data_IF_236360421680
#
_entry.id   IF_236360421680
#
_cell.length_a   1.000
_cell.length_b   1.000
_cell.length_c   1.000
_cell.angle_alpha   90.00
_cell.angle_beta   90.00
_cell.angle_gamma   90.00
#
_symmetry.space_group_name_H-M   'P 1'
#
loop_
_entity.id
_entity.type
_entity.pdbx_description
1 polymer ?
#
# COMPACT_ATOMS: atom_id res chain seq x y z
N UNK A 1 -30.39 -10.08 -26.24
CA UNK A 1 -30.11 -9.98 -24.63
C UNK A 1 -28.23 -9.52 -24.29
N UNK A 2 -28.02 -10.87 -24.24
CA UNK A 2 -26.16 -10.83 -23.96
C UNK A 2 -25.50 -11.64 -25.16
N UNK A 3 -24.32 -11.63 -24.95
CA UNK A 3 -23.12 -11.95 -26.25
C UNK A 3 -21.99 -12.68 -25.07
N UNK A 4 -21.74 -14.24 -25.10
CA UNK A 4 -20.26 -14.36 -24.57
C UNK A 4 -19.86 -14.72 -25.63
N UNK A 5 -18.04 -14.07 -25.18
CA UNK A 5 -17.24 -14.33 -26.38
C UNK A 5 -16.24 -15.29 -25.77
N UNK A 6 -14.90 -15.26 -26.19
CA UNK A 6 -14.31 -16.72 -26.60
C UNK A 6 -13.40 -16.11 -24.76
N UNK A 7 -13.36 -15.19 -24.29
CA UNK A 7 -12.90 -14.56 -23.10
C UNK A 7 -13.95 -15.00 -22.02
N UNK A 8 -15.02 -15.28 -21.94
CA UNK A 8 -16.13 -15.68 -21.45
C UNK A 8 -16.28 -14.02 -20.50
N UNK A 9 -16.41 -13.06 -21.23
CA UNK A 9 -16.58 -11.74 -21.23
C UNK A 9 -18.55 -12.19 -21.91
N UNK A 10 -19.44 -11.45 -20.86
CA UNK A 10 -20.81 -11.32 -21.32
C UNK A 10 -21.26 -9.70 -21.91
N UNK A 11 -21.14 -9.60 -22.82
CA UNK A 11 -21.43 -8.22 -23.39
C UNK A 11 -23.24 -8.03 -23.87
N UNK A 12 -23.71 -6.80 -23.01
CA UNK A 12 -24.95 -6.30 -23.89
C UNK A 12 -25.10 -6.36 -24.92
N UNK A 13 -26.34 -7.29 -26.13
CA UNK A 13 -26.43 -7.01 -27.48
C UNK A 13 -28.19 -5.90 -27.58
N UNK A 14 -28.75 -5.98 -26.53
CA UNK A 14 -29.72 -5.69 -26.52
C UNK A 14 -30.70 -5.63 -24.97
N UNK A 15 -31.87 -4.71 -24.89
CA UNK A 15 -32.33 -4.49 -23.65
C UNK A 15 -33.03 -5.76 -23.49
N UNK A 16 -33.28 -6.18 -22.09
CA UNK A 16 -33.86 -7.41 -21.62
C UNK A 16 -33.48 -8.47 -20.23
N UNK A 17 -34.19 -9.37 -19.95
CA UNK A 17 -33.31 -10.17 -18.90
C UNK A 17 -32.69 -10.90 -19.40
N UNK A 18 -31.36 -11.36 -19.06
CA UNK A 18 -31.19 -12.83 -19.50
C UNK A 18 -30.24 -13.34 -18.35
N UNK A 19 -30.10 -14.74 -18.15
CA UNK A 19 -29.88 -15.63 -17.18
C UNK A 19 -28.05 -15.87 -17.24
N UNK A 20 -27.12 -15.82 -16.96
CA UNK A 20 -25.25 -16.73 -16.77
C UNK A 20 -25.70 -17.38 -15.95
N UNK A 21 -25.50 -18.64 -16.47
CA UNK A 21 -24.85 -19.86 -15.56
C UNK A 21 -23.89 -20.04 -15.83
N UNK A 22 -22.72 -20.55 -14.35
CA UNK A 22 -21.62 -20.61 -14.10
C UNK A 22 -21.52 -21.95 -13.76
N UNK A 23 -20.52 -22.83 -14.42
CA UNK A 23 -20.50 -24.44 -13.83
C UNK A 23 -18.94 -24.38 -13.45
N UNK A 24 -18.37 -24.77 -12.34
CA UNK A 24 -17.28 -25.55 -12.11
C UNK A 24 -17.40 -27.12 -11.80
N UNK A 25 -16.81 -28.12 -12.28
CA UNK A 25 -16.85 -29.07 -11.86
C UNK A 25 -18.64 -29.33 -11.84
N UNK A 26 -19.12 -30.26 -10.88
CA UNK A 26 -20.26 -30.39 -10.34
C UNK A 26 -21.11 -29.16 -9.79
N UNK A 27 -20.65 -27.79 -9.61
CA UNK A 27 -20.53 -26.59 -9.02
C UNK A 27 -21.56 -25.80 -10.22
N UNK A 28 -23.21 -25.72 -9.81
CA UNK A 28 -23.53 -24.59 -11.09
C UNK A 28 -24.08 -23.38 -9.92
N UNK A 29 -23.73 -22.00 -10.44
CA UNK A 29 -24.82 -20.99 -9.54
C UNK A 29 -25.09 -20.52 -11.51
N UNK A 30 -26.46 -19.21 -10.95
CA UNK A 30 -27.33 -18.53 -11.66
C UNK A 30 -26.94 -17.50 -11.70
N UNK A 31 -26.58 -16.60 -11.82
CA UNK A 31 -27.48 -15.01 -12.41
C UNK A 31 -27.99 -14.44 -13.10
N UNK A 32 -29.06 -14.20 -12.72
CA UNK A 32 -30.01 -12.88 -13.46
C UNK A 32 -29.37 -11.52 -13.73
N UNK A 33 -29.24 -10.94 -15.02
CA UNK A 33 -28.73 -10.17 -15.24
C UNK A 33 -30.04 -9.05 -16.31
N UNK A 34 -30.08 -7.79 -16.01
CA UNK A 34 -30.97 -6.81 -16.61
C UNK A 34 -30.32 -5.82 -17.35
N UNK A 35 -30.45 -5.81 -18.57
CA UNK A 35 -29.74 -4.57 -19.59
C UNK A 35 -30.81 -3.99 -19.74
N UNK A 36 -30.42 -2.78 -19.73
CA UNK A 36 -31.35 -1.37 -20.14
C UNK A 36 -30.70 -0.66 -20.81
N UNK A 37 -30.64 0.36 -21.64
CA UNK A 37 -30.15 1.37 -22.92
C UNK A 37 -29.07 0.71 -23.66
N UNK A 38 -28.93 -0.17 -23.67
CA UNK A 38 -28.22 -1.05 -24.66
C UNK A 38 -27.63 -0.34 -26.33
N UNK A 39 -29.18 0.55 -26.99
CA UNK A 39 -28.41 1.53 -27.70
C UNK A 39 -28.41 2.62 -27.14
N UNK A 40 -27.87 3.17 -25.97
CA UNK A 40 -27.22 4.46 -26.08
C UNK A 40 -25.96 4.27 -25.52
N UNK A 41 -25.21 5.01 -26.29
CA UNK A 41 -23.61 5.32 -26.28
C UNK A 41 -23.61 6.60 -25.30
N UNK A 42 -23.63 6.69 -24.32
CA UNK A 42 -22.95 7.90 -23.22
C UNK A 42 -21.60 8.50 -23.79
N UNK A 43 -21.47 9.95 -23.51
CA UNK A 43 -20.68 10.79 -24.45
C UNK A 43 -19.65 10.52 -23.48
N UNK A 44 -18.82 10.92 -23.63
CA UNK A 44 -17.03 10.25 -22.70
C UNK A 44 -16.98 11.41 -21.70
N UNK A 45 -17.24 11.14 -20.83
CA UNK A 45 -16.94 11.62 -19.45
C UNK A 45 -15.50 12.24 -19.28
N UNK A 46 -15.21 13.32 -18.61
CA UNK A 46 -13.48 13.80 -18.51
C UNK A 46 -13.09 12.90 -17.62
N UNK A 47 -14.01 12.73 -15.80
CA UNK A 47 -13.58 12.27 -15.05
C UNK A 47 -13.55 10.87 -14.98
N UNK A 48 -14.27 10.36 -15.74
CA UNK A 48 -14.64 8.66 -15.78
C UNK A 48 -14.04 8.06 -17.24
N UNK A 49 -13.49 8.91 -17.97
CA UNK A 49 -13.03 7.72 -19.39
C UNK A 49 -11.67 8.59 -19.46
N UNK A 50 -11.57 9.92 -19.85
CA UNK A 50 -10.51 10.38 -20.20
C UNK A 50 -9.33 10.91 -19.58
N UNK A 51 -9.83 10.95 -17.63
CA UNK A 51 -8.29 10.99 -16.91
C UNK A 51 -8.03 9.38 -16.41
N UNK A 52 -8.49 8.74 -16.48
CA UNK A 52 -7.94 7.14 -16.36
C UNK A 52 -7.63 6.58 -17.26
N UNK A 53 -7.84 7.02 -19.10
CA UNK A 53 -6.74 6.62 -20.09
C UNK A 53 -5.38 7.77 -19.79
N UNK A 54 -5.75 8.80 -19.33
CA UNK A 54 -3.99 9.61 -18.94
C UNK A 54 -2.84 9.08 -17.58
N UNK A 55 -3.71 8.06 -17.10
CA UNK A 55 -3.42 7.76 -15.95
C UNK A 55 -3.30 5.76 -16.25
N UNK A 56 -3.60 5.53 -16.49
CA UNK A 56 -3.01 4.25 -17.64
C UNK A 56 -2.18 4.42 -18.43
N UNK A 57 -1.98 5.74 -19.33
CA UNK A 57 -0.60 5.81 -20.32
C UNK A 57 0.39 6.35 -19.09
N UNK A 58 0.04 6.35 -18.32
CA UNK A 58 1.41 6.63 -17.64
C UNK A 58 1.51 8.46 -17.15
N UNK A 59 0.39 9.37 -18.22
CA UNK A 59 0.67 10.61 -18.42
C UNK A 59 0.82 11.91 -17.21
N UNK A 60 -0.05 11.31 -15.76
CA UNK A 60 -0.37 12.02 -14.85
C UNK A 60 0.57 11.73 -13.49
N UNK A 61 1.76 10.42 -13.79
CA UNK A 61 2.62 9.79 -13.04
C UNK A 61 4.03 10.98 -12.37
N UNK A 62 4.27 10.63 -11.17
CA UNK A 62 5.27 11.67 -10.43
C UNK A 62 6.25 12.15 -11.35
N UNK A 63 7.33 11.35 -12.16
CA UNK A 63 7.79 10.98 -13.49
C UNK A 63 7.53 12.20 -14.67
N UNK A 64 6.19 12.48 -14.92
CA UNK A 64 5.71 12.64 -16.12
C UNK A 64 5.16 14.06 -16.00
N UNK A 65 4.41 14.29 -16.35
CA UNK A 65 3.20 15.68 -16.01
C UNK A 65 2.31 15.79 -14.60
N UNK A 66 2.19 14.76 -13.72
CA UNK A 66 1.98 14.74 -12.34
C UNK A 66 2.83 15.10 -11.32
N UNK A 67 3.80 15.14 -11.49
CA UNK A 67 4.95 15.97 -11.08
C UNK A 67 4.56 16.84 -10.49
N UNK A 68 5.13 17.72 -9.16
CA UNK A 68 4.83 19.00 -8.58
C UNK A 68 5.08 19.88 -9.23
N UNK A 69 6.24 20.14 -10.53
CA UNK A 69 6.07 21.27 -11.07
C UNK A 69 5.63 20.72 -12.65
N UNK A 70 5.02 19.83 -13.33
CA UNK A 70 4.74 19.77 -14.13
C UNK A 70 5.55 19.03 -15.04
N UNK A 71 5.99 18.96 -16.61
CA UNK A 71 6.90 18.75 -17.47
C UNK A 71 6.72 20.06 -18.69
N UNK A 72 7.87 20.93 -19.18
CA UNK A 72 7.63 21.83 -20.61
C UNK A 72 6.10 22.35 -20.38
N UNK A 73 5.70 23.32 -18.93
CA UNK A 73 4.54 24.17 -19.10
C UNK A 73 3.22 23.20 -18.69
N UNK A 74 3.22 22.03 -19.09
CA UNK A 74 2.53 21.11 -18.75
C UNK A 74 2.03 20.30 -17.36
N UNK A 75 1.58 20.90 -16.63
CA UNK A 75 0.96 19.99 -15.25
C UNK A 75 -0.18 19.49 -14.93
N UNK A 76 -0.40 17.91 -14.48
CA UNK A 76 -1.49 17.60 -13.71
C UNK A 76 -1.36 17.34 -12.89
N UNK A 77 -2.35 16.90 -11.80
CA UNK A 77 -2.43 16.54 -11.06
C UNK A 77 -1.94 14.88 -10.67
N UNK A 78 -1.13 14.43 -9.46
CA UNK A 78 -1.17 13.49 -9.50
C UNK A 78 -1.70 12.17 -9.74
N UNK A 79 -1.86 11.13 -10.24
CA UNK A 79 -3.05 10.32 -10.31
C UNK A 79 -4.36 10.82 -10.59
N UNK A 80 -4.52 12.09 -11.32
CA UNK A 80 -6.03 12.41 -11.63
C UNK A 80 -6.84 12.93 -9.43
N UNK A 81 -6.24 13.46 -8.58
CA UNK A 81 -6.45 13.84 -7.58
C UNK A 81 -7.34 14.76 -8.17
N UNK A 82 -6.92 15.68 -8.83
CA UNK A 82 -8.01 16.87 -8.96
C UNK A 82 -8.48 17.40 -10.27
N UNK A 83 -9.26 16.48 -10.72
CA UNK A 83 -10.35 16.61 -12.30
C UNK A 83 -10.78 18.22 -12.85
N UNK A 84 -10.50 18.73 -11.88
CA UNK A 84 -11.03 19.78 -12.26
C UNK A 84 -9.82 21.19 -12.48
N UNK A 85 -8.36 21.12 -12.02
CA UNK A 85 -7.35 21.37 -12.63
C UNK A 85 -6.64 20.64 -13.49
N UNK A 86 -6.67 19.44 -13.89
CA UNK A 86 -6.52 18.57 -14.73
C UNK A 86 -7.24 19.34 -16.13
N UNK A 87 -8.75 19.21 -15.98
CA UNK A 87 -9.52 19.80 -17.45
C UNK A 87 -9.09 21.30 -17.81
N UNK A 88 -8.55 22.08 -16.72
CA UNK A 88 -8.40 23.44 -17.51
C UNK A 88 -7.17 23.51 -17.95
N UNK A 89 -6.18 22.66 -17.18
CA UNK A 89 -4.51 22.60 -18.06
C UNK A 89 -4.82 21.92 -19.04
N UNK A 90 -5.67 20.81 -19.19
CA UNK A 90 -5.60 20.68 -20.37
C UNK A 90 -6.47 21.21 -21.72
N UNK A 91 -7.32 21.60 -21.08
CA UNK A 91 -7.98 22.14 -22.54
C UNK A 91 -7.48 23.92 -22.53
N UNK A 92 -7.12 24.46 -21.17
CA UNK A 92 -7.38 25.78 -21.43
C UNK A 92 -6.15 26.79 -21.00
N UNK A 93 -5.23 26.20 -20.44
CA UNK A 93 -3.54 26.52 -20.36
C UNK A 93 -3.07 26.43 -21.52
N UNK A 94 -1.80 27.32 -21.50
CA UNK A 94 -1.12 27.57 -22.25
C UNK A 94 -2.03 28.18 -23.92
N UNK A 95 -3.08 28.81 -23.82
CA UNK A 95 -4.11 29.63 -25.05
C UNK A 95 -4.70 28.43 -25.53
N UNK A 96 -5.24 27.22 -24.67
CA UNK A 96 -5.98 26.27 -25.15
C UNK A 96 -4.97 24.95 -26.42
N UNK A 97 -3.50 25.41 -26.36
CA UNK A 97 -2.83 24.74 -27.42
C UNK A 97 -2.97 23.38 -27.77
N UNK A 98 -2.96 22.36 -26.15
CA UNK A 98 -2.76 21.07 -25.95
C UNK A 98 -4.10 20.56 -26.86
N UNK A 99 -5.01 21.21 -27.17
CA UNK A 99 -6.68 20.61 -27.73
C UNK A 99 -6.95 21.09 -28.90
N UNK A 100 -7.41 20.61 -29.99
CA UNK A 100 -8.26 21.49 -31.34
C UNK A 100 -9.16 20.57 -31.51
N UNK A 101 -10.13 20.94 -31.28
CA UNK A 101 -11.29 20.50 -31.47
C UNK A 101 -12.44 20.78 -32.93
N UNK A 102 -11.55 21.70 -33.80
CA UNK A 102 -11.54 21.86 -34.81
C UNK A 102 -10.86 20.58 -35.94
N UNK A 103 -9.40 20.68 -35.19
CA UNK A 103 -9.25 19.00 -36.15
C UNK A 103 -8.75 18.54 -34.90
N UNK A 104 -9.81 17.63 -34.54
CA UNK A 104 -8.85 16.42 -33.48
C UNK A 104 -7.91 15.60 -33.41
N UNK A 105 -7.85 14.87 -34.85
CA UNK A 105 -6.50 14.37 -34.74
C UNK A 105 -5.14 15.33 -34.62
N UNK A 106 -5.42 16.56 -34.87
CA UNK A 106 -4.75 17.60 -34.83
C UNK A 106 -3.85 18.15 -33.17
N UNK A 107 -4.81 17.54 -32.44
CA UNK A 107 -4.88 17.89 -31.30
C UNK A 107 -3.41 17.57 -30.35
N UNK A 108 -2.19 18.15 -29.96
CA UNK A 108 -1.10 17.58 -29.33
C UNK A 108 -1.46 16.60 -28.47
N UNK A 109 -2.38 16.73 -27.51
CA UNK A 109 -2.53 15.46 -26.74
C UNK A 109 -2.79 13.79 -27.60
N UNK A 110 -2.87 14.41 -28.64
CA UNK A 110 -3.10 12.74 -29.30
C UNK A 110 -1.76 12.82 -29.95
N UNK A 111 -1.12 13.77 -30.62
CA UNK A 111 -0.11 13.57 -31.64
C UNK A 111 1.27 13.18 -30.49
N UNK A 112 1.40 13.98 -29.58
CA UNK A 112 2.44 13.61 -28.44
C UNK A 112 2.96 12.23 -28.24
N UNK A 113 1.67 11.51 -27.40
CA UNK A 113 1.82 10.14 -27.01
C UNK A 113 1.69 9.09 -28.03
N UNK A 114 1.84 9.64 -28.94
CA UNK A 114 1.61 8.72 -30.60
C UNK A 114 2.83 8.78 -31.66
N UNK A 115 3.46 9.68 -31.15
CA UNK A 115 5.06 9.80 -31.97
C UNK A 115 4.73 10.46 -33.45
N UNK A 116 3.67 10.90 -32.97
CA UNK A 116 3.50 12.01 -34.48
C UNK A 116 3.99 13.28 -34.14
N UNK A 117 4.38 13.58 -33.34
CA UNK A 117 4.92 15.17 -32.74
C UNK A 117 6.09 14.62 -31.67
N UNK A 118 6.95 15.07 -31.42
CA UNK A 118 8.24 14.65 -31.08
C UNK A 118 7.91 14.55 -29.31
N UNK A 119 8.20 13.79 -28.10
CA UNK A 119 7.49 13.59 -27.03
C UNK A 119 8.54 12.86 -26.25
N UNK A 120 9.28 13.64 -25.38
CA UNK A 120 10.56 13.60 -24.70
C UNK A 120 9.51 11.90 -23.73
N UNK A 121 8.61 12.06 -23.30
CA UNK A 121 7.99 10.95 -22.61
C UNK A 121 7.85 9.12 -23.54
N UNK A 122 8.12 9.60 -25.04
CA UNK A 122 7.81 8.45 -25.62
C UNK A 122 6.79 8.32 -26.16
N UNK A 123 6.24 7.01 -26.94
CA UNK A 123 5.13 6.65 -27.23
C UNK A 123 4.45 6.00 -26.65
N UNK A 124 3.31 6.05 -25.69
CA UNK A 124 2.62 5.66 -24.62
C UNK A 124 1.41 4.98 -25.63
N UNK A 125 0.77 5.50 -26.11
CA UNK A 125 -0.35 5.08 -27.24
C UNK A 125 -0.77 4.96 -28.62
N UNK A 126 -0.87 4.23 -29.59
CA UNK A 126 -0.83 4.27 -30.35
C UNK A 126 -2.31 4.80 -31.28
N UNK A 127 -2.36 5.14 -32.58
CA UNK A 127 -4.10 5.47 -33.13
C UNK A 127 -4.76 3.98 -33.38
N UNK A 128 -4.50 3.27 -32.96
CA UNK A 128 -5.34 2.00 -32.64
C UNK A 128 -5.75 1.54 -31.58
N UNK A 129 -5.21 2.22 -30.51
CA UNK A 129 -5.76 1.66 -29.06
C UNK A 129 -6.95 2.32 -28.53
N UNK A 130 -7.43 1.58 -27.40
CA UNK A 130 -8.56 1.87 -26.98
C UNK A 130 -8.61 3.49 -26.46
N UNK A 131 -7.29 3.68 -25.67
CA UNK A 131 -6.87 5.23 -25.25
C UNK A 131 -6.74 6.27 -26.45
N UNK A 132 -6.88 5.72 -27.46
CA UNK A 132 -5.87 7.02 -28.50
C UNK A 132 -7.75 7.03 -28.96
N UNK A 133 -8.40 6.08 -29.68
CA UNK A 133 -10.18 6.30 -29.88
C UNK A 133 -10.88 7.06 -28.52
N UNK A 134 -10.86 6.65 -27.21
CA UNK A 134 -11.38 7.59 -26.22
C UNK A 134 -11.05 9.05 -26.12
N UNK A 135 -9.74 8.96 -26.01
CA UNK A 135 -9.44 10.80 -26.31
C UNK A 135 -9.72 11.34 -27.38
N UNK A 136 -10.24 10.61 -28.61
CA UNK A 136 -10.07 11.35 -30.00
C UNK A 136 -11.96 11.48 -29.98
N UNK A 137 -12.72 10.62 -29.71
CA UNK A 137 -13.85 10.72 -29.28
C UNK A 137 -14.24 11.83 -28.52
N UNK A 138 -13.98 12.10 -27.46
CA UNK A 138 -13.78 13.36 -26.19
C UNK A 138 -13.64 14.36 -26.98
N UNK A 139 -12.72 14.55 -27.82
CA UNK A 139 -12.26 15.89 -28.40
C UNK A 139 -13.06 16.06 -29.67
N UNK A 140 -13.36 14.78 -30.30
CA UNK A 140 -14.99 15.07 -31.83
C UNK A 140 -16.26 15.57 -30.51
N UNK A 141 -16.27 15.67 -29.29
CA UNK A 141 -17.71 15.68 -28.78
C UNK A 141 -17.18 17.44 -28.25
N UNK A 142 -16.14 18.00 -28.63
CA UNK A 142 -16.01 19.18 -28.05
C UNK A 142 -15.25 19.09 -26.68
N UNK A 143 -14.68 17.97 -26.30
CA UNK A 143 -13.25 18.26 -25.13
C UNK A 143 -14.20 18.54 -24.09
N UNK A 144 -15.87 18.73 -23.46
CA UNK A 144 -16.16 18.60 -22.39
C UNK A 144 -16.10 18.83 -21.46
N UNK A 145 -16.47 19.30 -20.31
CA UNK A 145 -16.19 18.94 -19.17
C UNK A 145 -17.54 18.42 -18.95
N UNK A 146 -17.73 17.22 -17.83
CA UNK A 146 -18.48 17.01 -17.03
C UNK A 146 -19.81 17.73 -16.88
N UNK A 147 -21.02 17.14 -16.62
CA UNK A 147 -21.97 18.13 -16.25
C UNK A 147 -21.92 18.03 -14.48
N UNK A 148 -22.54 19.09 -13.94
CA UNK A 148 -22.57 19.47 -12.29
C UNK A 148 -23.10 18.11 -11.33
N UNK A 149 -23.95 17.22 -12.04
CA UNK A 149 -24.60 16.26 -12.02
C UNK A 149 -23.88 15.02 -12.06
N UNK A 150 -22.66 14.86 -12.41
CA UNK A 150 -22.18 13.29 -12.73
C UNK A 150 -21.74 12.91 -11.84
N UNK A 151 -22.16 11.43 -12.13
CA UNK A 151 -21.76 10.44 -10.92
C UNK A 151 -20.98 10.20 -10.44
N UNK A 152 -20.51 10.51 -8.99
CA UNK A 152 -19.43 10.43 -8.36
C UNK A 152 -18.73 9.38 -7.83
N UNK A 153 -17.60 8.59 -7.91
CA UNK A 153 -16.90 7.57 -7.32
C UNK A 153 -16.97 7.19 -6.06
N UNK A 154 -17.74 5.97 -5.69
CA UNK A 154 -17.59 6.11 -4.43
C UNK A 154 -16.54 5.15 -3.74
N UNK A 155 -16.04 4.27 -4.20
CA UNK A 155 -15.33 2.97 -4.32
C UNK A 155 -15.03 2.51 -5.25
N UNK A 156 -13.44 1.67 -4.82
CA UNK A 156 -13.36 0.52 -5.60
C UNK A 156 -13.36 -1.05 -5.80
N UNK A 157 -13.08 -1.79 -6.34
CA UNK A 157 -13.26 -3.22 -5.82
C UNK A 157 -12.67 -4.04 -6.56
N UNK A 158 -11.36 -4.97 -5.97
CA UNK A 158 -10.86 -6.05 -7.10
C UNK A 158 -11.86 -7.38 -6.53
N UNK A 159 -12.01 -8.51 -7.74
CA UNK A 159 -12.54 -9.57 -7.52
C UNK A 159 -12.08 -10.39 -8.49
N UNK A 160 -11.57 -11.61 -8.01
CA UNK A 160 -12.30 -11.75 -6.43
C UNK A 160 -10.93 -11.12 -5.15
N UNK A 161 -11.94 -10.80 -4.30
CA UNK A 161 -11.24 -10.08 -2.76
C UNK A 161 -9.92 -10.75 -2.01
N UNK A 162 -9.94 -12.24 -2.88
CA UNK A 162 -9.10 -13.08 -2.17
C UNK A 162 -8.74 -14.34 -3.79
N UNK A 163 -7.29 -13.94 -3.74
CA UNK A 163 -6.81 -15.10 -4.92
C UNK A 163 -6.37 -16.18 -3.83
N UNK A 164 -6.99 -17.10 -4.48
CA UNK A 164 -6.00 -18.41 -3.71
C UNK A 164 -5.36 -19.24 -4.89
N UNK A 165 -4.57 -19.64 -5.75
CA UNK A 165 -3.57 -20.43 -6.65
C UNK A 165 -2.96 -21.47 -6.34
N UNK A 166 -3.18 -22.87 -6.58
CA UNK A 166 -2.35 -23.87 -6.20
C UNK A 166 -1.49 -24.16 -7.55
N UNK A 167 -0.11 -23.95 -7.31
CA UNK A 167 0.64 -24.59 -9.14
C UNK A 167 1.18 -23.11 -9.10
N UNK A 168 2.16 -23.37 -9.72
CA UNK A 168 2.60 -22.43 -10.70
C UNK A 168 2.08 -22.23 -12.15
N UNK A 169 2.04 -21.22 -12.95
CA UNK A 169 1.86 -21.06 -14.25
C UNK A 169 0.21 -20.86 -13.86
N UNK A 170 -0.53 -20.85 -13.17
CA UNK A 170 -2.15 -21.17 -13.01
C UNK A 170 -2.46 -19.69 -13.50
N UNK A 171 -3.50 -19.08 -14.45
CA UNK A 171 -4.22 -17.95 -14.52
C UNK A 171 -5.64 -17.91 -13.98
N UNK A 172 -5.76 -16.42 -13.59
CA UNK A 172 -7.14 -16.02 -13.28
C UNK A 172 -7.61 -14.56 -13.52
N UNK A 173 -8.74 -14.23 -13.87
CA UNK A 173 -8.87 -13.16 -14.33
C UNK A 173 -9.37 -12.45 -12.89
N UNK A 174 -8.44 -10.98 -12.50
CA UNK A 174 -8.74 -10.10 -11.57
C UNK A 174 -10.15 -8.84 -12.51
N UNK A 175 -11.01 -8.43 -11.92
CA UNK A 175 -12.06 -7.53 -12.15
C UNK A 175 -11.76 -6.30 -11.43
N UNK A 176 -11.87 -5.49 -11.88
CA UNK A 176 -11.64 -4.08 -11.05
C UNK A 176 -13.34 -3.54 -11.32
N UNK A 177 -13.97 -3.07 -10.48
CA UNK A 177 -15.26 -2.31 -10.51
C UNK A 177 -15.21 -1.42 -9.79
N UNK A 178 -16.06 -0.17 -10.28
CA UNK A 178 -15.84 0.87 -9.69
C UNK A 178 -17.07 1.18 -9.41
N UNK A 179 -17.35 1.64 -8.38
CA UNK A 179 -18.87 1.98 -7.79
C UNK A 179 -18.99 3.50 -7.21
N UNK A 180 -20.31 4.02 -8.08
CA UNK A 180 -20.98 5.02 -8.46
C UNK A 180 -22.08 5.29 -6.92
N UNK A 181 -22.24 7.00 -6.66
CA UNK A 181 -23.54 7.54 -6.08
C UNK A 181 -24.65 7.23 -6.60
N UNK A 182 -25.28 7.26 -7.73
CA UNK A 182 -26.12 6.44 -8.41
C UNK A 182 -26.86 5.05 -8.44
N UNK A 183 -25.66 4.27 -7.48
CA UNK A 183 -25.99 2.87 -7.31
C UNK A 183 -25.28 1.92 -8.12
N UNK A 184 -24.52 2.52 -9.55
CA UNK A 184 -24.46 1.58 -10.59
C UNK A 184 -23.02 1.26 -10.29
N UNK A 185 -22.63 0.02 -10.94
CA UNK A 185 -21.07 -0.34 -10.66
C UNK A 185 -20.70 -0.74 -12.57
N UNK A 186 -19.12 -0.41 -12.63
CA UNK A 186 -18.86 -0.26 -13.87
C UNK A 186 -17.21 -1.12 -13.68
N UNK A 187 -17.37 -2.18 -14.98
CA UNK A 187 -15.40 -2.90 -15.22
C UNK A 187 -15.11 -1.37 -15.86
N UNK A 188 -13.75 -1.55 -14.86
CA UNK A 188 -12.39 -0.42 -15.02
C UNK A 188 -11.84 -1.07 -15.10
N UNK A 189 -11.48 -2.35 -15.52
CA UNK A 189 -10.46 -3.27 -15.27
C UNK A 189 -9.80 -2.59 -16.02
N UNK A 190 -9.97 -2.64 -17.73
CA UNK A 190 -8.85 -2.06 -18.74
C UNK A 190 -8.39 -0.26 -18.42
N UNK A 191 -9.03 0.15 -17.83
CA UNK A 191 -8.48 1.79 -17.29
C UNK A 191 -7.88 1.92 -16.42
N UNK A 192 -8.07 0.48 -15.42
CA UNK A 192 -6.82 0.36 -14.37
C UNK A 192 -5.81 0.29 -14.16
N UNK A 193 -4.72 0.91 -13.14
CA UNK A 193 -3.66 0.66 -13.49
C UNK A 193 -3.27 -0.65 -12.61
N UNK A 194 -3.02 -1.57 -13.23
CA UNK A 194 -2.54 -3.01 -12.15
C UNK A 194 -1.19 -2.92 -12.21
N UNK A 195 -0.82 -3.75 -10.71
CA UNK A 195 0.65 -4.18 -10.17
C UNK A 195 0.21 -4.52 -9.01
N UNK A 196 1.88 -5.81 -9.03
CA UNK A 196 1.47 -6.82 -7.87
C UNK A 196 2.80 -6.27 -6.91
N UNK A 197 2.98 -6.42 -5.50
CA UNK A 197 4.11 -6.11 -4.89
C UNK A 197 5.11 -6.95 -5.23
N UNK A 198 4.93 -8.19 -5.71
CA UNK A 198 5.84 -9.43 -5.47
C UNK A 198 5.72 -10.20 -7.19
N UNK A 199 6.15 -9.83 -8.09
CA UNK A 199 6.29 -10.51 -9.26
C UNK A 199 6.66 -11.96 -9.69
N UNK A 200 7.32 -12.29 -8.59
CA UNK A 200 7.84 -13.84 -8.28
C UNK A 200 6.86 -14.59 -7.96
N UNK A 201 5.96 -14.40 -7.01
CA UNK A 201 4.80 -14.70 -6.86
C UNK A 201 3.22 -14.32 -7.77
N UNK A 202 2.80 -13.45 -7.66
CA UNK A 202 1.21 -13.37 -8.51
C UNK A 202 2.36 -12.22 -10.00
N UNK A 203 1.78 -12.53 -11.08
CA UNK A 203 1.91 -11.51 -11.82
C UNK A 203 0.63 -11.29 -12.51
N UNK A 204 0.22 -9.40 -12.97
CA UNK A 204 -0.90 -9.37 -13.52
C UNK A 204 -0.39 -8.72 -14.85
N UNK A 205 -1.32 -8.51 -16.01
CA UNK A 205 -1.09 -7.88 -17.10
C UNK A 205 -2.23 -7.14 -17.03
N UNK A 206 -1.86 -5.85 -18.54
CA UNK A 206 -2.90 -4.89 -18.33
C UNK A 206 -4.03 -5.06 -18.77
N UNK A 207 -4.27 -6.47 -18.67
CA UNK A 207 -5.91 -6.77 -19.20
C UNK A 207 -6.61 -7.06 -17.26
N UNK A 208 -5.64 -7.48 -16.42
CA UNK A 208 -6.18 -7.98 -15.61
C UNK A 208 -6.17 -9.70 -15.11
N UNK A 209 -5.38 -9.64 -16.08
CA UNK A 209 -5.22 -11.55 -16.18
C UNK A 209 -3.62 -11.91 -14.86
N UNK A 210 -4.19 -12.55 -13.89
CA UNK A 210 -3.12 -12.79 -13.04
C UNK A 210 -2.68 -13.94 -13.41
N UNK A 211 -1.32 -14.36 -12.80
CA UNK A 211 -0.72 -15.70 -13.59
C UNK A 211 0.42 -15.91 -12.15
N UNK A 212 -0.24 -17.04 -11.54
CA UNK A 212 1.03 -17.46 -10.45
C UNK A 212 1.97 -17.48 -10.25
N UNK A 213 3.15 -17.57 -9.88
CA UNK A 213 4.79 -17.53 -9.91
C UNK A 213 4.87 -18.84 -8.72
N UNK A 214 6.20 -18.35 -8.03
CA UNK A 214 6.65 -19.40 -7.07
C UNK A 214 5.68 -19.35 -5.49
N UNK A 215 5.44 -20.43 -4.66
CA UNK A 215 4.77 -20.44 -3.45
C UNK A 215 5.45 -18.65 -2.49
N UNK A 216 4.20 -18.24 -2.09
CA UNK A 216 4.08 -16.94 -1.32
C UNK A 216 2.87 -16.25 -1.06
N UNK A 217 3.25 -15.01 -0.96
CA UNK A 217 1.82 -14.28 -0.88
C UNK A 217 2.66 -12.76 -1.12
N UNK A 218 1.26 -12.38 -2.21
CA UNK A 218 1.49 -10.94 -2.83
C UNK A 218 0.38 -10.44 -3.31
N UNK A 219 0.33 -8.91 -3.37
CA UNK A 219 -0.99 -7.86 -3.25
C UNK A 219 -1.40 -7.51 -4.58
N UNK A 220 -2.36 -7.84 -5.28
CA UNK A 220 -2.64 -7.02 -6.42
C UNK A 220 -3.34 -5.35 -6.26
N UNK A 221 -2.49 -4.49 -6.36
CA UNK A 221 -3.11 -3.34 -6.25
C UNK A 221 -3.88 -3.11 -7.72
N UNK A 222 -5.01 -2.46 -7.81
CA UNK A 222 -5.49 -1.72 -8.81
C UNK A 222 -5.65 -0.24 -8.87
N UNK A 223 -5.81 0.72 -9.27
CA UNK A 223 -6.06 2.27 -8.95
C UNK A 223 -6.77 2.43 -9.97
N UNK A 224 -7.64 3.17 -9.84
CA UNK A 224 -8.60 4.26 -10.67
C UNK A 224 -9.06 5.48 -10.42
N UNK A 225 -8.94 6.43 -11.05
CA UNK A 225 -8.87 7.75 -10.58
C UNK A 225 -8.04 7.58 -9.03
N UNK A 226 -8.98 8.48 -7.86
CA UNK A 226 -8.18 8.84 -6.88
C UNK A 226 -8.17 7.45 -6.12
N UNK A 227 -9.11 6.73 -5.96
CA UNK A 227 -9.07 5.71 -5.20
C UNK A 227 -7.64 4.66 -6.12
N UNK A 228 -7.14 3.75 -4.65
CA UNK A 228 -6.23 2.53 -5.37
C UNK A 228 -7.17 1.32 -3.67
N UNK A 229 -6.96 0.50 -4.95
CA UNK A 229 -7.39 -0.77 -3.66
C UNK A 229 -6.69 -2.27 -3.64
N UNK A 230 -6.19 -2.64 -2.84
CA UNK A 230 -5.18 -4.09 -2.93
C UNK A 230 -6.49 -5.25 -3.00
N UNK A 231 -6.16 -6.54 -3.67
CA UNK A 231 -6.63 -7.95 -3.31
C UNK A 231 -5.35 -9.24 -3.18
N UNK A 232 -5.44 -9.87 -1.89
CA UNK A 232 -4.18 -10.66 -1.30
C UNK A 232 -4.39 -11.61 -2.38
N UNK A 233 -3.67 -12.18 -2.56
CA UNK A 233 -3.12 -13.45 -3.64
C UNK A 233 -2.57 -14.03 -2.78
N UNK A 234 -2.61 -15.66 -2.56
CA UNK A 234 -1.83 -17.09 -2.05
C UNK A 234 -1.52 -17.98 -2.81
N UNK A 235 -0.13 -17.82 -3.09
CA UNK A 235 0.16 -19.07 -4.32
C UNK A 235 0.85 -20.01 -3.44
N UNK A 236 0.00 -21.42 -3.64
CA UNK A 236 0.23 -22.49 -2.68
C UNK A 236 0.77 -23.47 -3.96
N UNK A 237 1.82 -24.35 -2.92
CA UNK A 237 2.45 -25.36 -3.66
C UNK A 237 1.28 -26.89 -4.06
N UNK A 238 1.30 -27.44 -5.02
CA UNK A 238 0.08 -28.77 -5.04
C UNK A 238 0.75 -29.82 -4.44
N UNK A 239 -0.45 -30.37 -4.19
CA UNK A 239 -0.33 -31.48 -2.89
C UNK A 239 -0.78 -31.39 -1.92
N UNK A 240 -1.85 -30.10 -1.97
CA UNK A 240 -2.16 -30.75 -0.31
C UNK A 240 -1.35 -29.89 0.79
N UNK A 241 -2.25 -30.08 2.07
CA UNK A 241 -1.52 -29.59 3.70
C UNK A 241 -0.63 -30.81 3.79
N UNK A 242 0.87 -30.30 4.22
CA UNK A 242 2.04 -30.25 4.32
C UNK A 242 1.46 -31.06 6.21
N UNK A 243 2.05 -32.43 6.34
CA UNK A 243 2.30 -32.64 7.64
C UNK A 243 2.94 -31.86 8.91
N UNK A 244 2.36 -31.21 9.96
CA UNK A 244 2.49 -30.47 10.58
C UNK A 244 3.27 -31.05 11.61
N UNK A 245 4.59 -30.35 12.16
CA UNK A 245 5.83 -31.26 13.24
C UNK A 245 4.47 -31.34 14.46
N UNK A 246 5.50 -32.53 15.05
CA UNK A 246 4.69 -32.90 16.47
C UNK A 246 5.49 -31.65 17.71
N UNK A 247 6.24 -31.65 17.51
CA UNK A 247 7.19 -30.53 18.25
C UNK A 247 6.76 -28.86 17.94
N UNK A 248 5.83 -28.85 17.19
CA UNK A 248 5.85 -27.19 16.69
C UNK A 248 4.33 -26.98 17.40
N UNK A 249 4.29 -26.51 18.91
CA UNK A 249 2.76 -26.52 19.58
C UNK A 249 3.93 -24.97 20.12
N UNK A 250 2.72 -24.21 19.72
CA UNK A 250 2.32 -22.85 20.20
C UNK A 250 2.47 -22.83 21.46
N UNK A 251 3.83 -21.65 22.02
CA UNK A 251 3.85 -21.35 23.61
C UNK A 251 3.41 -20.14 24.17
N UNK A 252 2.67 -19.23 23.23
CA UNK A 252 2.17 -17.73 23.20
C UNK A 252 1.09 -17.53 22.03
N UNK A 253 0.65 -16.06 22.74
CA UNK A 253 -0.51 -15.80 21.30
C UNK A 253 0.62 -15.58 19.93
N UNK A 254 1.72 -14.91 19.80
CA UNK A 254 2.59 -14.29 18.55
C UNK A 254 2.80 -16.10 18.00
N UNK A 255 3.32 -17.19 18.82
CA UNK A 255 3.23 -18.06 17.50
C UNK A 255 2.01 -19.13 17.21
N UNK A 256 0.83 -18.89 18.11
CA UNK A 256 -0.36 -18.77 17.42
C UNK A 256 -0.93 -18.22 15.99
N UNK A 257 -0.24 -16.76 16.11
CA UNK A 257 -0.17 -16.06 14.74
C UNK A 257 0.57 -16.49 13.61
N UNK A 258 1.46 -16.58 14.22
CA UNK A 258 2.45 -16.89 13.10
C UNK A 258 2.25 -18.57 12.42
N UNK A 259 1.83 -19.58 13.33
CA UNK A 259 1.37 -20.45 12.92
C UNK A 259 -0.04 -20.91 11.64
N UNK A 260 -1.07 -20.14 12.33
CA UNK A 260 -1.97 -19.91 11.44
C UNK A 260 -1.73 -19.49 10.17
N UNK A 261 -0.65 -18.06 10.00
CA UNK A 261 -0.31 -17.97 8.90
C UNK A 261 0.86 -19.22 7.77
N UNK A 262 1.53 -19.71 8.64
CA UNK A 262 2.34 -20.87 7.83
C UNK A 262 1.39 -21.98 7.57
N UNK A 263 0.43 -21.87 8.32
CA UNK A 263 -0.82 -23.04 7.64
C UNK A 263 -1.49 -22.34 6.24
N UNK A 264 -2.22 -21.44 6.46
CA UNK A 264 -2.71 -20.67 5.28
C UNK A 264 -1.28 -20.94 3.88
N UNK A 265 -0.57 -20.87 4.31
CA UNK A 265 1.11 -20.91 3.09
C UNK A 265 1.42 -22.16 2.48
N UNK A 266 0.57 -23.45 3.44
CA UNK A 266 1.34 -24.60 3.51
C UNK A 266 3.04 -24.44 3.59
N UNK A 267 3.05 -23.30 4.91
CA UNK A 267 4.77 -23.78 5.18
C UNK A 267 4.56 -24.45 6.18
N UNK A 268 5.90 -25.55 6.62
CA UNK A 268 6.44 -26.06 8.22
C UNK A 268 7.16 -25.01 8.54
N UNK A 269 7.12 -25.48 10.08
CA UNK A 269 8.38 -24.39 10.57
C UNK A 269 9.24 -24.80 11.14
N UNK A 270 10.43 -23.83 10.60
CA UNK A 270 11.91 -24.34 10.92
C UNK A 270 11.85 -25.05 12.42
N UNK A 271 12.92 -26.12 12.16
CA UNK A 271 13.30 -27.35 12.99
C UNK A 271 13.73 -25.87 14.47
N UNK A 272 13.48 -26.40 15.49
CA UNK A 272 14.31 -25.91 16.64
C UNK A 272 15.78 -25.99 16.92
N UNK A 273 16.31 -24.87 16.82
CA UNK A 273 17.72 -24.82 16.70
C UNK A 273 19.04 -25.50 17.88
N UNK A 274 20.17 -26.05 17.40
CA UNK A 274 20.37 -26.72 18.99
C UNK A 274 20.77 -25.64 19.73
N UNK A 275 21.25 -26.19 21.02
CA UNK A 275 21.73 -25.58 22.28
C UNK A 275 22.43 -24.46 22.18
N UNK A 276 23.54 -24.70 21.12
CA UNK A 276 24.81 -24.20 20.87
C UNK A 276 24.23 -22.76 19.95
N UNK A 277 23.87 -23.13 19.07
CA UNK A 277 23.27 -21.98 18.19
C UNK A 277 22.19 -21.27 19.09
N UNK A 278 21.40 -21.81 20.12
CA UNK A 278 21.07 -20.79 20.82
C UNK A 278 21.23 -19.83 21.92
N UNK A 279 22.15 -20.51 22.34
CA UNK A 279 23.09 -19.61 23.53
C UNK A 279 23.94 -17.95 22.61
N UNK A 280 24.07 -19.00 21.82
CA UNK A 280 24.52 -17.73 21.21
C UNK A 280 24.03 -16.39 20.21
N UNK A 281 22.45 -17.09 20.26
CA UNK A 281 21.63 -16.41 19.42
C UNK A 281 21.06 -15.24 20.65
N UNK A 282 20.33 -15.87 21.61
CA UNK A 282 20.11 -15.25 22.36
C UNK A 282 20.99 -14.15 23.40
N UNK A 283 21.90 -14.45 24.04
CA UNK A 283 22.81 -13.15 24.15
C UNK A 283 23.04 -12.19 23.88
N UNK A 284 23.30 -12.35 22.51
CA UNK A 284 23.39 -11.22 21.42
C UNK A 284 22.25 -10.68 20.92
N UNK A 285 21.11 -11.32 21.07
CA UNK A 285 19.51 -10.66 20.52
C UNK A 285 19.46 -9.83 21.81
N UNK A 286 19.38 -10.41 23.17
CA UNK A 286 18.88 -9.27 24.45
C UNK A 286 19.72 -8.96 24.99
N UNK A 287 21.10 -8.79 25.03
CA UNK A 287 21.87 -8.41 26.13
C UNK A 287 23.24 -7.62 24.50
N UNK A 288 23.16 -7.98 24.15
CA UNK A 288 24.18 -7.63 22.54
C UNK A 288 25.51 -7.81 23.02
N UNK A 289 26.05 -9.00 23.33
CA UNK A 289 27.27 -9.81 23.60
C UNK A 289 27.37 -10.82 24.00
N UNK A 290 28.27 -11.82 23.60
CA UNK A 290 28.17 -13.15 23.33
C UNK A 290 28.27 -13.58 24.48
N UNK A 291 28.33 -14.65 25.14
CA UNK A 291 28.43 -15.98 26.29
C UNK A 291 29.78 -15.65 26.00
N UNK A 292 30.67 -15.40 27.92
CA UNK A 292 31.79 -16.43 28.33
C UNK A 292 31.84 -18.00 28.12
N UNK A 293 33.25 -18.21 27.79
CA UNK A 293 33.10 -19.95 27.81
C UNK A 293 32.40 -20.36 28.84
N UNK A 294 32.69 -20.05 30.07
CA UNK A 294 31.48 -20.43 31.08
C UNK A 294 30.80 -20.48 31.50
N UNK A 295 29.73 -19.35 30.93
CA UNK A 295 28.21 -19.29 30.52
C UNK A 295 27.95 -20.39 29.54
N UNK A 296 28.43 -20.38 28.80
CA UNK A 296 28.21 -21.38 27.93
C UNK A 296 28.13 -22.81 28.17
N UNK A 297 29.32 -23.35 28.62
CA UNK A 297 29.73 -24.46 29.22
C UNK A 297 28.60 -24.89 30.04
N UNK A 298 27.90 -23.56 31.32
CA UNK A 298 27.04 -23.90 32.45
C UNK A 298 25.77 -24.26 31.43
N UNK A 299 25.76 -23.17 30.29
CA UNK A 299 23.88 -23.89 29.66
C UNK A 299 24.10 -25.34 28.75
N UNK A 300 25.40 -25.59 28.61
CA UNK A 300 24.98 -26.93 27.86
C UNK A 300 25.34 -28.04 28.58
N UNK A 301 26.02 -28.05 29.94
CA UNK A 301 25.97 -28.72 30.68
C UNK A 301 24.58 -28.64 31.82
N UNK A 302 23.91 -27.94 31.65
CA UNK A 302 22.15 -28.42 32.14
C UNK A 302 21.43 -29.01 31.75
N UNK A 303 20.60 -29.86 32.21
CA UNK A 303 19.63 -30.95 32.49
C UNK A 303 18.09 -30.36 32.59
N UNK A 304 18.08 -29.19 32.72
CA UNK A 304 16.96 -28.60 33.36
C UNK A 304 15.74 -28.74 31.91
N UNK A 305 14.82 -28.74 31.64
CA UNK A 305 14.09 -28.95 30.35
C UNK A 305 13.97 -27.44 30.38
N UNK A 306 13.26 -26.73 31.44
CA UNK A 306 13.09 -25.06 30.98
C UNK A 306 14.25 -24.46 30.92
N UNK A 307 15.81 -24.89 30.94
CA UNK A 307 16.96 -24.06 31.19
C UNK A 307 17.69 -22.77 30.02
N UNK A 308 16.21 -22.79 28.73
CA UNK A 308 16.08 -21.87 27.42
C UNK A 308 15.39 -20.64 28.61
N UNK A 309 14.36 -21.03 28.63
CA UNK A 309 13.47 -20.14 29.62
C UNK A 309 14.08 -19.43 30.86
N UNK A 310 14.77 -19.96 31.54
CA UNK A 310 15.57 -19.59 32.63
C UNK A 310 16.99 -18.46 32.29
N UNK A 311 17.18 -19.07 31.32
CA UNK A 311 18.48 -18.12 30.85
C UNK A 311 17.69 -16.82 29.89
N UNK A 312 16.50 -17.27 29.38
CA UNK A 312 15.98 -15.60 29.01
C UNK A 312 15.81 -14.88 30.29
N UNK A 313 14.93 -15.48 31.37
CA UNK A 313 14.34 -14.22 32.13
C UNK A 313 16.13 -14.13 33.19
N UNK A 314 17.05 -14.80 32.61
CA UNK A 314 18.48 -14.17 33.97
C UNK A 314 19.57 -13.09 32.85
N UNK A 315 19.08 -13.53 31.39
CA UNK A 315 19.34 -12.28 30.58
C UNK A 315 18.38 -11.36 30.75
N UNK A 316 17.66 -10.58 31.01
CA UNK A 316 16.52 -10.04 31.11
C UNK A 316 16.72 -9.43 32.19
N UNK A 317 17.40 -9.42 33.31
CA UNK A 317 17.48 -8.98 34.55
C UNK A 317 19.02 -8.40 34.43
N UNK A 318 19.96 -8.76 33.47
CA UNK A 318 21.45 -8.66 33.36
C UNK A 318 21.08 -6.79 32.76
N UNK A 319 22.47 -5.94 33.72
CA UNK A 319 22.75 -4.83 33.54
C UNK A 319 22.88 -4.70 31.89
N UNK A 320 23.23 -5.06 31.14
CA UNK A 320 22.90 -4.88 29.69
C UNK A 320 21.85 -5.02 28.71
N UNK A 321 20.86 -4.95 29.45
CA UNK A 321 19.83 -5.04 28.80
C UNK A 321 19.27 -3.91 28.76
N UNK A 322 18.80 -3.56 29.92
CA UNK A 322 18.55 -1.92 29.38
C UNK A 322 19.38 -1.46 28.78
N UNK A 323 20.68 -0.97 28.81
CA UNK A 323 21.32 -0.62 27.98
C UNK A 323 21.15 -0.71 26.13
N UNK A 324 21.02 -2.15 25.87
CA UNK A 324 20.65 -2.28 24.33
C UNK A 324 19.36 -1.60 23.91
N UNK A 325 18.35 -2.27 24.76
CA UNK A 325 17.07 -1.88 24.49
C UNK A 325 17.06 -0.03 24.56
N UNK A 326 17.53 0.75 25.45
CA UNK A 326 17.25 2.19 25.36
C UNK A 326 18.45 2.80 24.06
N UNK A 327 19.40 1.91 23.82
CA UNK A 327 20.13 2.17 22.48
C UNK A 327 19.41 2.10 21.41
N UNK A 328 18.84 1.04 20.87
CA UNK A 328 18.05 1.17 20.11
C UNK A 328 16.18 1.96 19.88
N UNK A 329 16.21 2.48 20.95
CA UNK A 329 15.03 3.48 20.78
C UNK A 329 15.82 4.86 20.72
N UNK A 330 16.45 4.77 21.53
CA UNK A 330 16.90 5.95 21.11
C UNK A 330 17.45 6.54 19.54
N UNK A 331 17.66 5.87 18.70
CA UNK A 331 17.52 5.74 17.73
C UNK A 331 16.00 6.30 16.86
N UNK A 332 15.09 5.64 17.12
CA UNK A 332 14.16 6.25 17.21
C UNK A 332 13.15 6.73 17.41
N UNK A 333 13.63 7.51 18.69
CA UNK A 333 13.40 8.16 19.45
C UNK A 333 14.14 9.79 19.23
N UNK A 334 15.13 10.01 18.13
CA UNK A 334 16.16 10.80 17.84
C UNK A 334 16.45 11.33 19.00
N UNK A 335 17.28 10.87 19.90
CA UNK A 335 17.78 11.20 21.29
C UNK A 335 19.09 11.66 21.09
N UNK A 336 19.54 13.06 20.39
CA UNK A 336 20.84 13.46 20.11
C UNK A 336 20.39 14.54 20.13
N UNK A 337 22.15 14.95 20.54
CA UNK A 337 22.89 16.06 21.16
C UNK A 337 23.16 16.79 19.87
N UNK A 338 22.92 18.31 20.09
CA UNK A 338 23.46 19.22 18.43
C UNK A 338 24.23 20.82 18.90
N UNK A 339 24.45 20.90 18.63
CA UNK A 339 25.00 22.88 19.45
C UNK A 339 23.50 23.34 19.92
N UNK A 340 22.48 23.13 19.62
CA UNK A 340 21.48 23.66 20.02
C UNK A 340 20.08 23.19 20.75
N UNK A 341 20.46 21.74 21.33
CA UNK A 341 20.29 20.72 21.97
C UNK A 341 21.53 20.75 23.12
N UNK A 342 20.68 20.98 24.51
CA UNK A 342 22.17 20.72 25.56
C UNK A 342 22.13 18.81 25.60
N UNK A 343 23.28 18.53 26.05
CA UNK A 343 23.64 17.45 25.83
C UNK A 343 23.29 16.98 27.49
N UNK A 344 23.01 17.52 28.23
CA UNK A 344 22.54 17.03 29.68
C UNK A 344 21.25 16.85 29.89
N UNK A 345 20.16 17.10 28.97
CA UNK A 345 19.12 17.20 28.64
C UNK A 345 18.98 16.39 27.65
N UNK A 346 19.72 15.72 26.69
CA UNK A 346 19.62 14.38 26.14
C UNK A 346 20.29 13.18 26.91
N UNK A 347 21.45 13.78 27.89
CA UNK A 347 21.94 12.31 28.88
C UNK A 347 20.14 12.13 29.87
N UNK A 348 19.60 12.84 30.74
CA UNK A 348 18.61 12.56 30.89
C UNK A 348 17.16 12.10 30.64
N UNK A 349 17.42 11.87 28.89
CA UNK A 349 16.21 11.62 28.36
C UNK A 349 16.58 10.33 27.46
N UNK A 350 17.58 9.98 27.60
CA UNK A 350 18.42 8.70 27.28
C UNK A 350 18.67 7.64 28.68
N UNK A 351 18.67 8.38 29.85
CA UNK A 351 18.94 7.82 31.69
C UNK A 351 16.91 7.12 31.33
N UNK A 352 16.09 8.24 31.30
CA UNK A 352 14.72 7.76 31.00
C UNK A 352 14.11 6.70 30.73
N UNK A 353 14.80 6.46 29.36
CA UNK A 353 14.79 5.35 28.22
C UNK A 353 15.02 4.00 29.33
N UNK A 354 16.81 4.28 29.63
CA UNK A 354 17.15 3.10 30.24
C UNK A 354 16.68 2.49 31.74
N UNK A 355 16.22 3.68 32.45
CA UNK A 355 15.09 3.42 33.31
C UNK A 355 13.43 2.57 33.05
N UNK A 356 13.26 3.24 32.16
CA UNK A 356 11.88 2.74 31.61
C UNK A 356 12.14 0.82 31.10
N UNK A 357 12.80 0.55 30.63
CA UNK A 357 13.63 -0.78 30.19
C UNK A 357 13.80 -1.40 31.54
N UNK A 358 14.83 -0.75 32.41
CA UNK A 358 15.19 -1.09 33.61
C UNK A 358 13.80 -2.02 34.65
N UNK A 359 13.07 -1.06 34.40
CA UNK A 359 11.54 -1.34 35.23
C UNK A 359 10.69 -2.20 35.06
N UNK A 360 11.31 -2.59 33.82
CA UNK A 360 9.88 -3.30 32.43
C UNK A 360 8.77 -2.32 32.54
N UNK A 361 9.04 -0.96 32.25
CA UNK A 361 7.56 0.25 32.01
C UNK A 361 7.04 -0.77 31.01
N UNK A 362 5.72 -0.89 30.80
CA UNK A 362 4.79 -1.11 30.35
C UNK A 362 4.94 -0.62 28.58
N UNK A 363 4.87 -1.06 27.27
CA UNK A 363 5.12 0.67 26.37
C UNK A 363 4.02 1.19 26.23
N UNK A 364 2.87 0.63 26.31
CA UNK A 364 1.74 1.73 26.33
C UNK A 364 1.74 2.81 27.53
N UNK A 365 2.40 2.80 28.63
CA UNK A 365 2.75 3.67 29.64
C UNK A 365 3.80 4.32 29.11
N UNK A 366 5.02 3.98 28.26
CA UNK A 366 5.78 4.63 28.16
C UNK A 366 6.07 5.98 26.85
N UNK A 367 5.04 5.22 25.98
CA UNK A 367 4.57 6.04 24.71
C UNK A 367 3.22 6.85 25.28
N UNK A 368 2.15 6.84 26.32
CA UNK A 368 1.51 7.73 27.04
C UNK A 368 2.63 8.86 27.58
N UNK A 369 3.64 7.95 28.66
CA UNK A 369 4.28 9.86 28.95
C UNK A 369 5.18 10.39 28.09
N UNK A 370 5.86 9.64 27.33
CA UNK A 370 6.20 10.24 26.07
C UNK A 370 4.96 11.35 25.31
N UNK A 371 4.01 11.27 24.74
CA UNK A 371 3.07 12.17 24.11
C UNK A 371 3.05 13.05 24.87
N UNK A 372 2.18 12.88 26.36
CA UNK A 372 1.90 13.31 26.76
C UNK A 372 2.58 14.36 27.67
N UNK A 373 3.92 14.04 27.79
CA UNK A 373 4.97 14.76 28.36
C UNK A 373 4.42 16.33 28.33
N UNK A 374 4.62 17.22 29.47
CA UNK A 374 4.85 18.72 29.50
C UNK A 374 5.99 19.10 30.54
N UNK A 375 6.23 20.62 30.74
CA UNK A 375 7.32 21.02 31.60
C UNK A 375 8.68 21.06 30.88
N UNK A 376 9.75 21.18 32.08
CA UNK A 376 10.81 21.64 31.85
C UNK A 376 11.68 20.31 31.07
N UNK A 377 12.89 20.58 30.23
CA UNK A 377 13.23 19.29 29.35
C UNK A 377 14.53 18.64 30.53
N UNK A 378 14.71 19.40 31.62
CA UNK A 378 15.64 19.22 32.09
C UNK A 378 14.79 17.75 33.88
N UNK A 379 13.96 18.50 34.11
CA UNK A 379 12.72 17.82 34.81
C UNK A 379 11.95 16.56 34.58
N UNK A 380 11.53 16.57 33.19
CA UNK A 380 10.62 15.91 32.62
C UNK A 380 11.35 15.23 31.39
N UNK A 381 12.08 14.51 31.26
CA UNK A 381 13.12 13.67 30.39
C UNK A 381 12.46 13.61 28.84
N UNK A 382 11.33 13.17 29.01
CA UNK A 382 10.26 12.85 28.14
C UNK A 382 9.83 13.88 27.26
N UNK A 383 9.93 14.96 27.34
CA UNK A 383 9.59 16.61 27.12
C UNK A 383 10.66 16.46 25.57
N UNK A 384 12.02 16.11 25.85
CA UNK A 384 12.64 16.01 25.08
C UNK A 384 12.51 15.77 23.26
N UNK A 385 11.69 14.63 23.49
CA UNK A 385 10.87 14.21 22.14
C UNK A 385 10.41 15.05 20.86
N UNK A 386 9.66 16.53 22.05
CA UNK A 386 9.54 17.44 21.08
C UNK A 386 10.54 18.91 20.83
N UNK A 387 11.34 18.65 22.07
CA UNK A 387 12.50 19.65 22.28
C UNK A 387 13.36 19.63 20.62
N UNK A 388 13.35 18.42 20.40
CA UNK A 388 14.46 17.49 19.30
C UNK A 388 13.88 17.96 17.99
N UNK A 389 12.07 17.78 17.97
CA UNK A 389 11.13 18.14 16.63
C UNK A 389 10.15 19.44 17.03
N UNK A 390 10.39 20.07 16.66
CA UNK A 390 9.06 21.55 16.67
C UNK A 390 8.10 21.50 15.37
N UNK A 391 8.12 21.09 14.32
CA UNK A 391 7.65 20.79 13.21
C UNK A 391 6.21 19.83 13.52
N UNK A 392 5.24 20.63 13.90
CA UNK A 392 3.83 19.54 13.40
C UNK A 392 3.65 18.44 12.87
N UNK A 393 4.27 18.82 11.64
CA UNK A 393 4.11 18.06 10.42
C UNK A 393 5.01 16.95 10.30
N UNK A 394 6.37 16.72 11.11
CA UNK A 394 7.53 16.30 11.28
C UNK A 394 7.13 15.22 12.62
N UNK A 395 6.79 16.00 13.70
CA UNK A 395 6.41 14.92 14.78
C UNK A 395 5.52 14.06 14.20
N UNK A 396 4.11 14.35 14.03
CA UNK A 396 2.80 13.70 13.22
C UNK A 396 3.77 12.58 12.26
N UNK A 397 4.86 12.69 11.11
CA UNK A 397 5.24 11.69 10.77
C UNK A 397 6.11 10.67 11.64
N UNK A 398 6.86 11.03 12.21
CA UNK A 398 7.54 10.04 13.22
C UNK A 398 6.77 9.18 14.54
N UNK A 399 5.47 10.06 14.63
CA UNK A 399 4.62 9.38 15.55
C UNK A 399 4.04 8.65 14.60
N UNK A 400 3.57 8.49 13.69
CA UNK A 400 2.79 7.02 12.85
C UNK A 400 3.77 6.28 12.05
N UNK A 401 5.23 6.83 11.99
CA UNK A 401 6.38 5.70 11.60
C UNK A 401 6.67 4.84 13.07
N UNK A 402 6.62 5.57 14.02
CA UNK A 402 7.36 4.27 15.11
C UNK A 402 6.73 3.89 16.28
N UNK A 403 5.24 4.49 15.91
CA UNK A 403 4.33 3.99 17.10
C UNK A 403 2.96 3.21 16.07
N UNK A 404 2.80 3.52 14.73
CA UNK A 404 1.71 2.52 14.38
C UNK A 404 2.53 2.06 13.15
N UNK A 405 3.35 2.32 12.63
CA UNK A 405 4.01 1.71 11.58
C UNK A 405 3.54 1.65 10.37
N UNK A 406 2.79 2.92 10.10
CA UNK A 406 2.51 3.66 8.99
C UNK A 406 3.17 4.79 8.29
N UNK A 407 3.43 4.69 6.90
CA UNK A 407 4.33 5.63 6.01
C UNK A 407 3.41 7.07 5.84
N UNK A 408 2.80 7.80 6.62
CA UNK A 408 1.85 8.55 6.40
C UNK A 408 2.85 10.08 5.23
N UNK A 409 3.93 10.25 4.98
CA UNK A 409 4.71 11.35 4.65
C UNK A 409 4.01 12.08 3.23
N UNK A 410 3.98 10.60 2.51
CA UNK A 410 3.35 11.10 1.10
C UNK A 410 1.70 11.90 1.13
N UNK A 411 1.37 11.36 1.47
CA UNK A 411 -0.26 12.23 2.15
C UNK A 411 -0.21 13.75 2.21
N UNK A 412 1.67 14.47 2.67
CA UNK A 412 1.27 15.69 2.73
C UNK A 412 0.68 16.47 1.05
N UNK A 413 1.40 16.30 0.60
CA UNK A 413 1.20 16.95 -0.67
C UNK A 413 0.49 16.18 -1.49
N UNK A 414 -0.16 15.04 -1.39
CA UNK A 414 -1.22 14.40 -2.60
C UNK A 414 -1.76 12.90 -1.63
N UNK A 415 -2.94 12.30 -1.84
CA UNK A 415 -2.94 11.49 -1.63
C UNK A 415 -1.84 10.46 -1.47
N UNK A 416 -2.12 9.17 -0.27
CA UNK A 416 -0.98 8.33 -0.92
C UNK A 416 -1.05 7.34 -1.96
N UNK A 417 0.28 7.82 -2.66
CA UNK A 417 0.19 6.87 -3.51
C UNK A 417 -0.12 5.04 -3.48
N UNK A 418 0.14 4.71 -2.44
CA UNK A 418 -0.12 2.91 -2.38
C UNK A 418 -1.05 2.76 -1.06
N UNK A 419 -1.57 3.61 -0.39
CA UNK A 419 -1.94 3.29 0.55
C UNK A 419 -3.94 4.07 0.87
N UNK A 420 -4.82 3.95 1.97
CA UNK A 420 -5.90 4.54 2.17
C UNK A 420 -5.54 6.04 2.42
N UNK A 421 -4.67 6.36 2.84
CA UNK A 421 -4.22 7.93 3.27
C UNK A 421 -4.53 9.01 2.67
N UNK A 422 -5.22 10.23 3.16
CA UNK A 422 -5.63 10.85 2.15
C UNK A 422 -4.84 12.39 2.57
N UNK A 423 -4.44 13.17 2.23
CA UNK A 423 -3.83 14.71 2.32
C UNK A 423 -4.86 15.22 3.71
N UNK A 424 -6.16 14.80 3.75
CA UNK A 424 -7.63 15.59 4.52
C UNK A 424 -7.24 14.58 6.10
N UNK A 425 -6.65 12.91 5.71
CA UNK A 425 -5.79 12.66 6.93
C UNK A 425 -4.58 12.85 7.46
N UNK A 426 -3.98 13.21 6.62
CA UNK A 426 -2.56 13.24 7.54
C UNK A 426 -2.89 15.35 7.39
N UNK A 427 -3.15 16.14 7.53
CA UNK A 427 -3.54 17.59 8.22
C UNK A 427 -4.26 16.92 9.26
N UNK A 428 -5.46 16.44 9.40
CA UNK A 428 -5.87 16.19 10.27
C UNK A 428 -5.01 15.60 11.37
N UNK A 429 -4.55 14.39 11.28
CA UNK A 429 -3.68 13.69 11.85
C UNK A 429 -2.35 14.83 12.56
N UNK A 430 -1.62 15.72 11.78
CA UNK A 430 -1.16 16.41 12.13
C UNK A 430 -1.13 17.65 13.31
N UNK A 431 -2.64 18.24 13.02
CA UNK A 431 -3.46 18.84 14.02
C UNK A 431 -3.03 18.51 15.38
N UNK A 432 -3.31 17.95 16.01
CA UNK A 432 -2.85 17.42 17.58
C UNK A 432 -1.78 17.50 17.72
N UNK A 433 -0.60 17.65 17.03
CA UNK A 433 0.26 18.26 17.27
C UNK A 433 1.18 19.72 17.15
N UNK A 434 -0.09 20.45 16.68
CA UNK A 434 0.33 21.90 16.54
C UNK A 434 -0.11 22.57 17.65
N UNK A 435 -0.58 22.31 18.84
CA UNK A 435 -0.37 23.09 20.22
C UNK A 435 0.76 22.52 20.76
N UNK A 436 2.04 21.90 20.23
CA UNK A 436 3.31 21.89 20.73
C UNK A 436 4.01 22.78 20.54
N UNK A 437 4.16 23.49 21.61
CA UNK A 437 5.17 24.97 21.46
C UNK A 437 5.13 25.74 22.70
#
# INVERSE_FOLDING_TARGET
IAKLNDEKVATPIGNGTATITYRFGDLETRQTIQVTNAETVPPISFRHDVEPVLMKQGCNTGACHGSAKGKNGFKMSLFSEDARIDYVNLTRDEMGRRMNVADPKGSLLLQKPSGWVDHAGGVVMRTKDPAYETLLQWIKEGAQDDPSDVREMISLEILPKHFVLEGERKTHRAVVLAHYSDGTARDVTDLSVLSTNDDTVLKVDDSGTVTSGTRGEAYLLARFGQLAVISQAIVLPEGGQPEWPEEAVARNYVDERIFAKLKNLRLVPAEICSDEIFVRRVYLDIVGVLPTVQETTQFLSDSNPDKRAALIDELLDRPEFPEIWAMKWADLLKVKATNELDRKAMHRYNDWLRESFSSNKPLDQMVRELLTSEGGNFTQPAVNYYVVETDPKVIAENVAQVFLGLQIKCAQCHNHPFEQWTMDDYYSFASFFSQVG
#
